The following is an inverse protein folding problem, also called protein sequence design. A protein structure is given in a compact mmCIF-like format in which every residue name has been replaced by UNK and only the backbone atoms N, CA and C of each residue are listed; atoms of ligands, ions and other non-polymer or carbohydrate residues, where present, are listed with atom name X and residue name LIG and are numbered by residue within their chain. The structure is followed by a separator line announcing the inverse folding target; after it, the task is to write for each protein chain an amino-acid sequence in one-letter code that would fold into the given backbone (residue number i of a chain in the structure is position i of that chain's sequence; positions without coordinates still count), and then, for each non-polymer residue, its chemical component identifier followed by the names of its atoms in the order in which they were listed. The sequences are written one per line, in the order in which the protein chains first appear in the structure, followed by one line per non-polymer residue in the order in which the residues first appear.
data_IF_292046858347
#
_entry.id   IF_292046858347
#
_cell.length_a   1.000
_cell.length_b   1.000
_cell.length_c   1.000
_cell.angle_alpha   90.00
_cell.angle_beta   90.00
_cell.angle_gamma   90.00
#
_symmetry.space_group_name_H-M   'P 1'
#
loop_
_entity.id
_entity.type
_entity.pdbx_description
1 polymer ?
#
# COMPACT_ATOMS: atom_id res chain seq x y z
N UNK A 1 0.58 9.19 -9.07
CA UNK A 1 0.58 9.62 -7.58
C UNK A 1 1.90 8.96 -7.10
N UNK A 2 2.46 9.40 -7.66
CA UNK A 2 4.38 8.60 -7.07
C UNK A 2 5.06 10.00 -6.51
N UNK A 3 4.69 11.29 -6.92
CA UNK A 3 5.06 12.74 -7.24
C UNK A 3 4.73 13.55 -5.38
N UNK A 4 3.74 13.05 -4.50
CA UNK A 4 3.74 13.37 -3.01
C UNK A 4 4.52 12.01 -2.64
N UNK A 5 4.83 11.22 -2.43
CA UNK A 5 5.92 10.32 -1.98
C UNK A 5 7.28 11.44 -1.34
N UNK A 6 7.84 11.45 -2.43
CA UNK A 6 9.12 12.00 -2.25
C UNK A 6 8.88 13.32 -1.28
N UNK A 7 8.43 14.40 -1.37
CA UNK A 7 8.31 15.88 -0.53
C UNK A 7 7.75 15.12 1.15
N UNK A 8 6.97 13.85 1.15
CA UNK A 8 6.46 13.26 2.79
C UNK A 8 7.70 12.89 3.17
N UNK A 9 8.61 11.81 2.62
CA UNK A 9 9.79 11.26 3.03
C UNK A 9 11.30 12.07 3.48
N UNK A 10 11.09 13.38 1.82
CA UNK A 10 11.93 14.66 2.43
C UNK A 10 11.50 15.28 4.06
N UNK A 11 10.33 15.81 3.99
CA UNK A 11 9.93 16.37 5.37
C UNK A 11 10.58 15.26 6.28
N UNK A 12 10.34 13.92 6.41
CA UNK A 12 10.28 13.28 7.51
C UNK A 12 11.66 12.59 7.91
N UNK A 13 12.81 12.90 6.86
CA UNK A 13 13.88 12.96 7.15
C UNK A 13 14.83 13.99 7.43
N UNK A 14 13.86 15.48 6.97
CA UNK A 14 14.48 16.79 7.50
C UNK A 14 13.90 17.14 8.91
N UNK A 15 13.46 16.65 9.09
CA UNK A 15 12.41 16.32 10.84
C UNK A 15 13.19 15.14 11.48
N UNK A 16 13.78 14.47 11.19
CA UNK A 16 14.75 13.28 11.80
C UNK A 16 16.43 13.80 12.06
N UNK A 17 16.63 14.95 10.70
CA UNK A 17 17.93 16.07 11.03
C UNK A 17 17.58 17.13 11.77
N UNK A 18 16.55 17.26 11.93
CA UNK A 18 16.44 18.61 13.03
C UNK A 18 16.37 17.73 14.59
N UNK A 19 15.47 16.36 14.87
CA UNK A 19 15.78 16.21 15.96
C UNK A 19 17.36 15.66 16.10
N UNK A 20 18.29 15.06 15.63
CA UNK A 20 19.63 14.55 16.07
C UNK A 20 20.37 16.34 16.14
N UNK A 21 20.18 16.80 15.51
CA UNK A 21 20.48 17.87 15.60
C UNK A 21 20.64 18.70 16.87
N UNK A 22 18.67 18.76 17.21
CA UNK A 22 18.45 19.55 18.48
C UNK A 22 19.12 18.75 19.49
N UNK A 23 19.18 17.18 19.24
CA UNK A 23 19.62 16.67 20.46
C UNK A 23 21.22 16.79 20.92
N UNK A 24 21.27 17.26 19.78
CA UNK A 24 23.44 17.23 19.92
C UNK A 24 23.81 18.88 20.27
N UNK A 25 22.80 19.76 20.15
CA UNK A 25 22.46 20.99 20.77
C UNK A 25 22.40 21.47 21.73
N UNK A 26 20.86 21.08 22.33
CA UNK A 26 19.70 21.47 23.51
C UNK A 26 19.29 20.24 23.91
N UNK A 27 19.62 19.69 25.46
CA UNK A 27 18.64 18.47 26.70
C UNK A 27 17.50 19.21 26.66
N UNK A 28 16.64 19.38 25.60
CA UNK A 28 15.11 19.80 25.62
C UNK A 28 14.20 18.21 25.01
N UNK A 29 14.89 17.26 26.12
CA UNK A 29 14.17 15.83 25.80
C UNK A 29 12.44 15.78 25.24
N UNK A 30 12.00 16.63 25.60
CA UNK A 30 10.58 17.00 25.39
C UNK A 30 10.15 17.32 23.93
N UNK A 31 10.42 18.03 23.04
CA UNK A 31 10.36 18.41 22.18
C UNK A 31 10.91 17.22 21.02
N UNK A 32 12.03 16.61 21.14
CA UNK A 32 12.50 15.59 20.66
C UNK A 32 11.08 14.35 20.74
N UNK A 33 10.86 14.02 21.78
CA UNK A 33 9.88 13.12 22.69
C UNK A 33 8.86 13.46 21.83
N UNK A 34 8.36 14.58 21.64
CA UNK A 34 6.83 15.05 20.61
C UNK A 34 7.64 14.48 19.07
N UNK A 35 8.32 15.00 19.09
CA UNK A 35 8.44 15.20 16.93
C UNK A 35 8.78 13.88 16.50
N UNK A 36 9.66 13.02 17.31
CA UNK A 36 9.27 11.98 16.72
C UNK A 36 8.43 11.05 16.47
N UNK A 37 7.82 10.52 17.06
CA UNK A 37 6.86 10.13 16.74
C UNK A 37 5.42 10.59 15.68
N UNK A 38 5.57 11.81 15.73
CA UNK A 38 5.25 12.60 14.47
C UNK A 38 5.69 12.17 13.01
N UNK A 39 6.78 12.56 12.81
CA UNK A 39 7.68 12.19 11.84
C UNK A 39 7.58 10.77 11.21
N UNK A 40 7.50 9.51 12.02
CA UNK A 40 7.53 8.36 12.00
C UNK A 40 5.92 7.74 11.57
N UNK A 41 5.02 8.28 12.54
CA UNK A 41 3.32 7.78 12.16
C UNK A 41 2.85 8.44 11.46
N UNK A 42 3.11 9.81 10.81
CA UNK A 42 2.56 10.60 9.79
C UNK A 42 2.31 10.08 8.35
N UNK A 43 3.95 9.71 7.72
CA UNK A 43 3.80 9.03 6.61
C UNK A 43 3.35 7.37 6.61
N UNK A 44 3.42 6.75 8.11
CA UNK A 44 3.26 5.40 8.46
C UNK A 44 1.20 5.37 7.94
N UNK A 45 0.79 6.23 8.72
CA UNK A 45 -0.98 6.17 8.38
C UNK A 45 -1.20 7.12 6.96
N UNK A 46 -0.42 7.77 6.70
CA UNK A 46 -0.66 8.41 5.35
C UNK A 46 -0.79 7.11 4.23
N UNK A 47 0.07 6.63 4.21
CA UNK A 47 0.08 5.20 3.20
C UNK A 47 -0.44 4.51 3.62
N UNK A 48 -0.72 3.81 4.64
CA UNK A 48 -1.72 3.07 5.21
C UNK A 48 -3.67 3.78 4.87
N UNK A 49 -4.12 5.32 4.84
CA UNK A 49 -4.60 5.43 5.03
C UNK A 49 -5.18 5.74 3.41
N UNK A 50 -4.03 5.91 2.68
CA UNK A 50 -4.49 6.09 0.93
C UNK A 50 -4.89 4.05 0.12
N UNK A 51 -3.86 3.59 1.16
CA UNK A 51 -3.87 2.24 0.59
C UNK A 51 -5.59 1.41 0.87
N UNK A 52 -6.04 1.79 2.19
CA UNK A 52 -7.78 1.83 2.65
C UNK A 52 -8.12 2.52 1.63
N UNK A 53 -8.28 3.93 1.27
CA UNK A 53 -8.72 4.57 0.11
C UNK A 53 -9.15 3.37 -0.75
N UNK A 54 -7.76 3.61 -1.63
CA UNK A 54 -7.99 3.15 -2.63
C UNK A 54 -8.59 1.52 -2.82
N UNK A 55 -8.52 0.70 -1.53
CA UNK A 55 -9.20 -0.41 -1.44
C UNK A 55 -10.89 -0.21 -1.52
N UNK A 56 -11.28 0.54 -0.54
CA UNK A 56 -12.71 0.95 -0.82
C UNK A 56 -12.99 1.40 -2.34
N UNK A 57 -12.39 2.41 -2.75
CA UNK A 57 -12.87 2.72 -4.36
C UNK A 57 -12.91 2.07 -5.41
N UNK A 58 -11.84 0.81 -4.98
CA UNK A 58 -11.54 -0.40 -5.57
C UNK A 58 -13.03 -1.59 -5.54
N UNK A 59 -13.50 -1.67 -4.51
CA UNK A 59 -14.52 -2.06 -4.03
C UNK A 59 -16.29 -1.77 -4.26
N UNK A 60 -15.86 -0.24 -4.16
CA UNK A 60 -17.10 0.59 -4.78
C UNK A 60 -17.84 0.13 -6.27
N UNK A 61 -16.70 -0.34 -6.65
CA UNK A 61 -17.22 -0.73 -8.44
C UNK A 61 -17.54 -1.82 -8.40
N UNK A 62 -16.98 -2.77 -7.99
CA UNK A 62 -18.03 -4.50 -7.70
C UNK A 62 -18.70 -4.14 -6.51
N UNK A 63 -20.10 -3.91 -6.19
CA UNK A 63 -20.94 -3.88 -5.59
C UNK A 63 -20.69 -5.38 -4.79
N UNK A 64 -20.18 -6.35 -5.10
CA UNK A 64 -20.21 -7.44 -4.27
C UNK A 64 -18.92 -7.91 -4.51
N UNK A 65 -18.20 -9.01 -3.24
CA UNK A 65 -16.96 -10.07 -4.06
C UNK A 65 -17.36 -10.72 -5.12
N UNK A 66 -18.52 -11.78 -5.16
CA UNK A 66 -19.16 -12.03 -6.15
C UNK A 66 -18.92 -11.94 -7.57
N UNK A 67 -19.62 -10.42 -7.37
CA UNK A 67 -19.18 -9.87 -8.86
C UNK A 67 -18.11 -9.28 -9.20
N UNK A 68 -17.08 -9.31 -8.50
CA UNK A 68 -16.00 -9.59 -8.63
C UNK A 68 -15.49 -11.02 -9.37
N UNK A 69 -15.56 -11.77 -8.65
CA UNK A 69 -15.70 -12.99 -9.25
C UNK A 69 -15.99 -13.56 -10.41
N UNK A 70 -17.08 -12.86 -10.94
CA UNK A 70 -17.89 -13.04 -12.24
C UNK A 70 -17.21 -12.51 -12.97
N UNK A 71 -16.68 -11.06 -12.99
CA UNK A 71 -15.73 -10.18 -14.48
C UNK A 71 -14.57 -11.20 -13.91
N UNK A 72 -13.99 -12.04 -13.30
CA UNK A 72 -12.86 -12.96 -14.28
C UNK A 72 -13.13 -14.06 -14.74
N UNK A 73 -13.39 -13.76 -15.77
CA UNK A 73 -13.74 -14.24 -17.13
C UNK A 73 -13.13 -15.64 -17.58
N UNK A 74 -11.48 -15.56 -17.30
CA UNK A 74 -10.37 -16.45 -16.87
C UNK A 74 -10.28 -17.15 -16.07
N UNK A 75 -11.11 -17.85 -14.82
CA UNK A 75 -10.84 -18.47 -13.39
C UNK A 75 -9.58 -19.96 -14.04
N UNK A 76 -10.36 -20.42 -14.74
CA UNK A 76 -9.52 -21.68 -15.53
C UNK A 76 -7.95 -21.33 -15.76
N UNK A 77 -8.16 -20.76 -16.73
CA UNK A 77 -6.24 -20.05 -17.26
C UNK A 77 -5.51 -19.36 -15.92
N UNK A 78 -6.18 -18.48 -15.11
CA UNK A 78 -5.58 -18.36 -13.89
C UNK A 78 -5.30 -19.08 -12.39
N UNK A 79 -5.93 -20.32 -12.39
CA UNK A 79 -5.61 -21.54 -11.69
C UNK A 79 -4.55 -22.21 -12.50
N UNK A 80 -4.55 -22.36 -13.63
CA UNK A 80 -3.19 -23.20 -14.38
C UNK A 80 -2.01 -22.31 -14.00
N UNK A 81 -2.06 -21.05 -14.27
CA UNK A 81 -0.95 -19.93 -13.67
C UNK A 81 -0.33 -20.30 -12.87
N UNK A 82 -1.45 -20.11 -11.79
CA UNK A 82 -0.87 -20.49 -10.24
C UNK A 82 -0.70 -21.72 -9.82
N UNK A 83 -1.05 -22.42 -10.59
CA UNK A 83 -0.02 -23.75 -10.32
C UNK A 83 0.96 -24.40 -10.99
N UNK A 84 1.50 -23.70 -12.01
CA UNK A 84 2.50 -24.26 -12.78
C UNK A 84 3.80 -22.66 -12.48
N UNK A 85 3.09 -21.47 -12.67
CA UNK A 85 4.10 -20.50 -12.14
C UNK A 85 4.11 -19.74 -10.68
N UNK A 86 3.24 -20.22 -10.31
CA UNK A 86 3.09 -19.66 -8.91
C UNK A 86 2.14 -18.64 -8.42
N UNK A 87 1.79 -18.31 -7.76
CA UNK A 87 0.26 -17.41 -7.04
C UNK A 87 1.09 -16.00 -7.08
N UNK A 88 2.33 -15.49 -7.37
CA UNK A 88 2.51 -14.05 -7.31
C UNK A 88 2.68 -13.39 -9.04
N UNK A 89 3.03 -14.90 -10.15
CA UNK A 89 3.01 -14.88 -11.43
C UNK A 89 1.34 -14.58 -11.42
N UNK A 90 0.60 -15.10 -11.16
CA UNK A 90 -0.80 -15.20 -11.51
C UNK A 90 -1.53 -13.97 -11.07
N UNK A 91 -1.09 -13.47 -9.94
CA UNK A 91 -1.39 -11.86 -9.34
C UNK A 91 -0.93 -10.54 -10.11
N UNK A 92 0.14 -10.93 -10.48
CA UNK A 92 0.57 -9.90 -11.54
C UNK A 92 -0.04 -10.21 -13.00
N UNK A 93 -0.23 -11.40 -13.65
CA UNK A 93 -1.16 -10.94 -14.91
C UNK A 93 -2.33 -10.90 -14.40
N UNK A 94 -3.37 -11.30 -13.73
CA UNK A 94 -4.17 -10.28 -13.07
C UNK A 94 -4.12 -8.96 -13.22
N UNK A 95 -3.47 -8.39 -12.54
CA UNK A 95 -3.05 -6.65 -12.50
C UNK A 95 -3.07 -6.25 -13.40
N UNK A 96 -2.34 -7.30 -14.63
CA UNK A 96 -2.12 -6.18 -16.18
C UNK A 96 -3.52 -6.06 -16.68
N UNK A 97 -4.43 -7.18 -16.40
CA UNK A 97 -5.70 -7.25 -17.05
C UNK A 97 -7.15 -5.98 -15.72
N UNK A 98 -6.12 -5.75 -14.74
CA UNK A 98 -7.11 -4.80 -14.16
C UNK A 98 -5.93 -4.07 -13.52
N UNK A 99 -5.62 -3.20 -14.07
CA UNK A 99 -4.52 -2.29 -13.32
C UNK A 99 -4.85 -1.37 -12.12
N UNK A 100 -5.89 -1.14 -11.88
CA UNK A 100 -6.29 -0.82 -10.75
C UNK A 100 -6.69 -1.33 -9.23
N UNK A 101 -6.76 -2.75 -9.34
CA UNK A 101 -6.82 -3.57 -8.70
C UNK A 101 -5.76 -3.52 -7.57
N UNK A 102 -6.01 -3.52 -6.24
CA UNK A 102 -4.50 -3.78 -5.46
C UNK A 102 -3.81 -4.82 -5.13
N UNK A 103 -2.46 -4.99 -5.17
CA UNK A 103 -2.09 -5.71 -4.86
C UNK A 103 -2.41 -6.97 -4.07
N UNK A 104 -2.84 -7.20 -2.23
CA UNK A 104 -3.04 -7.50 -1.57
C UNK A 104 -4.54 -8.39 -2.22
N UNK A 105 -5.36 -7.46 -2.66
CA UNK A 105 -6.47 -8.01 -3.62
C UNK A 105 -6.76 -8.89 -4.22
N UNK A 106 -5.66 -8.47 -5.89
CA UNK A 106 -5.39 -9.52 -6.44
C UNK A 106 -4.69 -10.60 -6.05
N UNK A 107 -3.61 -11.20 -4.95
CA UNK A 107 -3.46 -12.19 -4.21
C UNK A 107 -4.14 -12.65 -3.86
N UNK A 108 -4.91 -12.31 -2.94
CA UNK A 108 -6.29 -13.07 -2.06
C UNK A 108 -7.14 -13.68 -2.97
N UNK A 109 -7.69 -12.88 -3.95
CA UNK A 109 -8.54 -13.74 -5.40
C UNK A 109 -8.20 -15.06 -5.81
N UNK A 110 -6.52 -14.92 -6.19
CA UNK A 110 -5.92 -15.91 -6.83
C UNK A 110 -5.43 -17.24 -5.90
N UNK A 111 -5.28 -16.87 -4.64
CA UNK A 111 -5.58 -18.30 -3.43
C UNK A 111 -6.96 -18.29 -2.77
N UNK A 112 -7.71 -17.68 -3.50
CA UNK A 112 -9.29 -18.16 -2.94
C UNK A 112 -9.75 -19.10 -3.93
N UNK A 113 -8.97 -18.94 -5.83
CA UNK A 113 -9.21 -19.83 -6.76
C UNK A 113 -8.78 -21.55 -6.00
#
# INVERSE_FOLDING_TARGET
MKWIRVPLWCAALASLYVMIFSFHLLMDSLLVFLLCPVGFLVPFWGESYLQRRRRKDWYGQFGSIDALRSIVTDEAELRRIRDEKGVLVAARRFRRQFPRCPLPEALKLVQSL
#
